data_IF_458102374165
#
_entry.id   IF_458102374165
#
_cell.length_a   1.000
_cell.length_b   1.000
_cell.length_c   1.000
_cell.angle_alpha   90.00
_cell.angle_beta   90.00
_cell.angle_gamma   90.00
#
_symmetry.space_group_name_H-M   'P 1'
#
loop_
_entity.id
_entity.type
_entity.pdbx_description
1 polymer ?
#
# COMPACT_ATOMS: atom_id res chain seq x y z
N UNK A 1 -1.50 16.66 -12.86
CA UNK A 1 -0.77 15.67 -11.78
C UNK A 1 -1.46 15.28 -10.97
N UNK A 2 -2.08 14.20 -10.51
CA UNK A 2 -2.74 13.81 -9.20
C UNK A 2 -1.61 13.64 -8.25
N UNK A 3 -1.72 14.56 -7.07
CA UNK A 3 -0.88 15.08 -5.80
C UNK A 3 -1.77 13.87 -4.70
N UNK A 4 -0.47 12.94 -4.42
CA UNK A 4 -0.99 11.62 -3.05
C UNK A 4 -0.22 12.19 -2.28
N UNK A 5 0.30 13.61 -2.28
CA UNK A 5 0.73 13.91 -0.66
C UNK A 5 -0.24 13.04 0.61
N UNK A 6 0.83 12.60 1.36
CA UNK A 6 0.09 12.07 2.86
C UNK A 6 -0.45 10.47 2.66
N UNK A 7 -0.75 9.91 1.02
CA UNK A 7 -1.13 8.93 0.93
C UNK A 7 -0.77 7.83 0.50
N UNK A 8 -1.68 6.29 0.59
CA UNK A 8 -0.97 5.49 0.46
C UNK A 8 -1.64 5.18 -1.24
N UNK A 9 -0.45 4.68 -2.02
CA UNK A 9 -1.21 4.70 -3.39
C UNK A 9 -1.08 3.13 -3.81
N UNK A 10 -2.22 2.65 -4.61
CA UNK A 10 -2.41 1.33 -4.97
C UNK A 10 -2.26 1.13 -6.43
N UNK A 11 -1.38 0.23 -7.05
CA UNK A 11 -0.64 0.09 -7.87
C UNK A 11 -0.77 -0.71 -8.47
N UNK A 12 -1.87 -0.96 -10.16
CA UNK A 12 -1.48 -2.38 -10.67
C UNK A 12 -0.17 -2.43 -11.23
N UNK A 13 0.76 -3.73 -11.73
CA UNK A 13 1.27 -4.60 -12.21
C UNK A 13 0.91 -3.67 -13.63
N UNK A 14 2.04 -3.46 -14.35
CA UNK A 14 1.92 -2.91 -15.95
C UNK A 14 3.58 -2.93 -16.51
N UNK A 15 3.74 -2.30 -17.67
CA UNK A 15 5.06 -2.60 -18.24
C UNK A 15 6.10 -2.11 -17.75
N UNK A 16 5.74 -1.04 -17.03
CA UNK A 16 6.98 -0.04 -15.97
C UNK A 16 7.35 -0.76 -15.07
N UNK A 17 8.76 -0.97 -14.40
CA UNK A 17 9.49 -1.44 -13.46
C UNK A 17 8.67 -1.00 -12.15
N UNK A 18 8.78 -1.76 -10.69
CA UNK A 18 7.76 -1.28 -9.68
C UNK A 18 8.82 -0.42 -8.91
N UNK A 19 9.97 -0.07 -9.31
CA UNK A 19 11.12 0.55 -8.28
C UNK A 19 10.63 2.05 -8.69
N UNK A 20 10.55 2.09 -10.51
CA UNK A 20 10.28 3.63 -10.92
C UNK A 20 8.64 3.97 -10.55
N UNK A 21 7.77 3.08 -10.68
CA UNK A 21 6.49 3.01 -9.99
C UNK A 21 6.44 3.78 -8.28
N UNK A 22 7.07 2.99 -7.27
CA UNK A 22 7.38 3.55 -5.73
C UNK A 22 8.11 4.86 -6.04
N UNK A 23 9.50 5.16 -7.22
CA UNK A 23 10.32 6.48 -7.00
C UNK A 23 8.90 7.84 -7.49
N UNK A 24 8.41 7.05 -8.77
CA UNK A 24 7.35 8.56 -8.82
C UNK A 24 6.39 8.94 -7.84
N UNK A 25 6.05 7.91 -7.38
CA UNK A 25 4.98 7.91 -6.31
C UNK A 25 5.26 8.48 -5.00
N UNK A 26 6.78 8.25 -4.56
CA UNK A 26 7.25 8.86 -2.98
C UNK A 26 7.53 10.50 -3.73
N UNK A 27 8.28 10.66 -5.45
CA UNK A 27 7.94 12.30 -5.96
C UNK A 27 7.05 13.02 -5.68
N UNK A 28 5.78 12.45 -5.66
CA UNK A 28 4.26 12.70 -5.62
C UNK A 28 3.79 12.93 -4.47
N UNK A 29 4.38 12.55 -3.33
CA UNK A 29 4.34 12.54 -1.89
C UNK A 29 3.93 11.24 -1.10
N UNK A 30 3.56 10.37 -1.98
CA UNK A 30 2.87 9.18 -1.32
C UNK A 30 3.48 8.68 0.01
N UNK A 31 2.86 8.26 1.25
CA UNK A 31 4.32 7.93 2.12
C UNK A 31 3.97 6.43 2.21
N UNK A 32 3.03 5.55 1.42
CA UNK A 32 3.49 4.20 0.76
C UNK A 32 2.82 4.09 -0.41
N UNK A 33 3.74 2.58 -0.93
CA UNK A 33 3.27 2.25 -2.02
C UNK A 33 2.16 1.02 -1.87
N UNK A 34 1.53 0.13 -2.14
CA UNK A 34 0.94 -0.93 -2.16
C UNK A 34 0.66 -1.45 -3.90
N UNK A 35 1.68 -2.56 -4.20
CA UNK A 35 1.02 -3.16 -5.60
C UNK A 35 0.49 -4.14 -5.65
N UNK A 36 -0.35 -4.49 -6.68
CA UNK A 36 -0.41 -5.83 -7.01
C UNK A 36 -0.81 -6.70 -8.47
N UNK A 37 -0.91 -7.89 -8.47
CA UNK A 37 -0.75 -8.14 -10.45
C UNK A 37 -2.03 -8.03 -10.92
N UNK A 38 -2.01 -7.90 -12.42
CA UNK A 38 -3.11 -7.81 -13.06
C UNK A 38 -3.48 -9.56 -13.39
N UNK A 39 -2.78 -9.99 -12.95
CA UNK A 39 -3.06 -11.44 -13.14
C UNK A 39 -3.67 -12.25 -11.92
N UNK A 40 -4.72 -12.63 -11.90
CA UNK A 40 -5.42 -13.60 -11.00
C UNK A 40 -4.98 -14.34 -10.36
N UNK A 41 -4.25 -14.16 -9.75
CA UNK A 41 -3.48 -14.69 -8.25
C UNK A 41 -3.84 -14.46 -7.04
N UNK A 42 -4.13 -15.52 -6.28
CA UNK A 42 -4.38 -15.18 -4.62
C UNK A 42 -3.54 -14.99 -3.59
N UNK A 43 -2.22 -14.63 -4.55
CA UNK A 43 -1.03 -14.69 -3.23
C UNK A 43 -0.58 -13.26 -3.85
N UNK A 44 -0.03 -12.54 -2.92
CA UNK A 44 1.25 -11.67 -3.51
C UNK A 44 2.07 -11.51 -4.18
N UNK A 45 2.34 -10.78 -4.52
CA UNK A 45 3.80 -10.86 -5.39
C UNK A 45 5.06 -10.81 -4.77
N UNK A 46 6.25 -11.66 -5.00
CA UNK A 46 7.33 -11.13 -4.12
C UNK A 46 8.27 -10.15 -4.92
N UNK A 47 8.53 -9.32 -4.19
CA UNK A 47 9.42 -8.01 -4.81
C UNK A 47 10.57 -8.51 -4.34
N UNK A 48 11.55 -8.67 -5.31
CA UNK A 48 12.74 -8.83 -5.72
C UNK A 48 13.42 -7.68 -5.82
N UNK A 49 13.96 -7.31 -4.90
CA UNK A 49 14.77 -5.47 -4.69
C UNK A 49 15.97 -5.92 -5.76
N UNK A 50 16.34 -4.72 -6.93
CA UNK A 50 16.92 -4.83 -8.45
C UNK A 50 18.18 -4.70 -7.70
N UNK A 51 18.70 -4.41 -6.45
CA UNK A 51 20.24 -4.43 -6.36
C UNK A 51 20.22 -4.27 -4.58
N UNK A 52 21.15 -4.97 -4.15
CA UNK A 52 21.41 -4.78 -3.14
C UNK A 52 22.43 -3.59 -2.14
N UNK A 53 22.56 -2.75 -3.11
CA UNK A 53 23.10 -1.08 -3.16
C UNK A 53 21.48 -0.56 -2.11
N UNK A 54 22.10 0.80 -1.15
CA UNK A 54 20.84 1.56 -0.76
C UNK A 54 19.81 2.09 -1.93
N UNK A 55 18.49 1.62 -1.35
CA UNK A 55 17.22 2.38 -2.81
C UNK A 55 17.40 3.61 -2.57
N UNK A 56 17.05 4.81 -3.77
CA UNK A 56 16.49 5.58 -3.02
C UNK A 56 15.05 5.88 -3.08
N UNK A 57 14.25 4.92 -2.62
CA UNK A 57 13.25 4.71 -2.74
C UNK A 57 13.55 4.56 -0.93
N UNK A 58 12.61 5.33 -0.22
CA UNK A 58 12.37 5.53 1.47
C UNK A 58 10.98 5.41 2.16
N UNK A 59 10.12 5.58 1.25
CA UNK A 59 8.68 4.89 1.33
C UNK A 59 8.94 3.47 1.59
N UNK A 60 7.69 2.76 2.65
CA UNK A 60 7.24 1.58 2.12
C UNK A 60 6.75 1.25 1.22
N UNK A 61 6.71 -0.27 0.45
CA UNK A 61 6.60 -0.64 -0.33
C UNK A 61 5.86 -2.23 0.24
N UNK A 62 4.90 -2.49 -0.28
CA UNK A 62 4.31 -3.59 -0.16
C UNK A 62 3.21 -4.60 -1.25
N UNK A 63 2.98 -5.38 -0.94
CA UNK A 63 2.19 -6.22 -2.41
C UNK A 63 1.15 -6.79 -1.41
N UNK A 64 0.00 -7.12 -2.38
CA UNK A 64 -1.71 -7.77 -2.59
C UNK A 64 -1.62 -8.58 -2.89
N UNK A 65 -2.66 -9.42 -2.83
CA UNK A 65 -3.35 -10.05 -4.02
C UNK A 65 -4.21 -9.46 -4.73
N UNK A 66 -4.77 -9.55 -5.76
CA UNK A 66 -5.37 -9.42 -6.88
C UNK A 66 -7.07 -9.13 -6.25
N UNK A 67 -7.43 -9.79 -5.78
CA UNK A 67 -8.90 -10.30 -4.92
C UNK A 67 -8.97 -8.74 -3.95
N UNK A 68 -8.22 -8.70 -3.32
CA UNK A 68 -7.95 -8.05 -2.30
C UNK A 68 -7.90 -6.52 -2.66
N UNK A 69 -7.27 -6.24 -3.47
CA UNK A 69 -6.76 -5.22 -4.16
C UNK A 69 -8.18 -4.44 -4.61
N UNK A 70 -9.00 -5.32 -5.59
CA UNK A 70 -10.32 -4.61 -5.71
C UNK A 70 -11.61 -4.86 -4.80
N UNK A 71 -11.17 -5.27 -4.10
CA UNK A 71 -12.42 -5.31 -2.79
C UNK A 71 -11.91 -3.88 -1.90
N UNK A 72 -10.86 -3.23 -1.68
CA UNK A 72 -10.17 -2.36 -1.32
C UNK A 72 -10.77 -1.07 -2.51
N UNK A 73 -10.31 -1.39 -3.56
CA UNK A 73 -10.78 -0.46 -5.11
C UNK A 73 -12.20 -0.38 -4.46
N UNK A 74 -12.63 -0.70 -4.86
CA UNK A 74 -14.09 -1.11 -4.71
C UNK A 74 -14.85 -0.39 -3.75
N UNK A 75 -14.07 -0.88 -1.96
CA UNK A 75 -14.89 0.08 -0.75
C UNK A 75 -14.06 1.54 -0.94
N UNK A 76 -12.95 2.07 -1.48
CA UNK A 76 -12.45 3.42 -0.93
C UNK A 76 -13.57 4.02 -2.25
N UNK A 77 -13.65 3.69 -3.27
CA UNK A 77 -14.69 4.31 -3.96
C UNK A 77 -16.17 4.78 -3.66
N UNK A 78 -16.33 3.92 -2.82
CA UNK A 78 -17.45 4.20 -1.86
C UNK A 78 -18.02 5.12 -0.71
N UNK A 79 -16.57 5.20 0.17
CA UNK A 79 -16.24 6.42 0.91
C UNK A 79 -15.49 5.64 2.38
N UNK A 80 -15.81 3.81 1.89
CA UNK A 80 -16.43 3.22 3.43
C UNK A 80 -14.75 2.51 3.82
N UNK A 81 -13.70 2.60 3.13
CA UNK A 81 -12.35 2.18 3.18
C UNK A 81 -11.63 3.34 3.61
N UNK A 82 -10.42 3.79 3.87
CA UNK A 82 -9.26 4.04 4.48
C UNK A 82 -7.92 3.25 4.30
N UNK A 83 -6.93 3.93 4.39
CA UNK A 83 -5.54 3.16 4.91
C UNK A 83 -5.09 3.95 6.00
N UNK A 84 -4.25 3.44 6.60
CA UNK A 84 -3.68 4.45 7.56
C UNK A 84 -2.08 3.59 7.68
N UNK A 85 -1.22 4.17 7.62
CA UNK A 85 -0.06 3.84 8.01
C UNK A 85 0.05 4.16 9.58
N UNK A 86 0.43 2.86 10.16
CA UNK A 86 0.76 2.81 11.71
C UNK A 86 2.23 2.53 11.82
N UNK A 87 2.91 2.96 13.14
CA UNK A 87 3.83 2.66 13.42
C UNK A 87 4.22 1.81 14.96
N UNK A 88 4.08 0.51 14.78
CA UNK A 88 4.23 -0.50 16.06
C UNK A 88 3.94 0.28 17.28
N UNK A 89 3.44 0.20 18.08
CA UNK A 89 3.68 0.30 19.59
C UNK A 89 4.40 -0.24 19.98
N UNK A 90 4.97 -1.74 19.90
CA UNK A 90 6.44 -2.45 20.00
C UNK A 90 6.89 -2.15 19.07
N UNK A 91 7.96 -1.24 19.78
CA UNK A 91 9.23 -0.85 18.73
C UNK A 91 10.52 -1.52 19.09
N UNK A 92 10.11 -2.90 19.34
CA UNK A 92 11.08 -4.01 19.29
C UNK A 92 11.35 -4.67 18.35
N UNK A 93 10.05 -4.47 17.21
CA UNK A 93 9.66 -4.45 15.61
C UNK A 93 10.05 -3.21 14.70
N UNK A 94 11.37 -2.78 14.34
CA UNK A 94 11.77 -1.64 13.95
C UNK A 94 11.04 -1.27 12.31
N UNK A 95 9.64 -2.68 11.76
CA UNK A 95 9.24 -2.29 10.58
C UNK A 95 7.93 -1.56 10.56
N UNK A 96 8.17 -0.51 9.40
CA UNK A 96 6.41 -0.09 9.46
C UNK A 96 5.46 -1.62 9.21
N UNK A 97 4.28 -1.25 9.76
CA UNK A 97 3.38 -1.98 8.81
C UNK A 97 2.28 -1.33 8.77
N UNK A 98 1.33 -1.56 7.30
CA UNK A 98 -0.19 -0.95 7.06
C UNK A 98 -1.65 -2.17 7.90
N UNK A 99 -1.83 -0.92 8.09
CA UNK A 99 -3.12 -1.47 8.58
C UNK A 99 -4.41 -1.05 7.82
N UNK A 100 -5.43 -1.74 7.24
CA UNK A 100 -6.85 -1.60 6.61
C UNK A 100 -7.52 -2.30 7.68
N UNK A 101 -8.17 -0.91 7.50
CA UNK A 101 -9.64 -0.92 8.60
C UNK A 101 -10.65 -0.19 7.60
N UNK A 102 -11.88 -0.83 7.64
CA UNK A 102 -13.48 -1.16 7.24
C UNK A 102 -13.91 -0.17 8.43
N UNK A 103 -14.43 1.13 8.13
CA UNK A 103 -15.42 1.40 8.95
C UNK A 103 -16.59 0.99 8.97
N UNK A 104 -16.72 0.62 10.20
CA UNK A 104 -18.64 0.03 10.84
C UNK A 104 -19.75 0.78 10.39
N UNK A 105 -20.72 0.79 10.38
CA UNK A 105 -22.32 1.89 9.96
C UNK A 105 -22.28 2.78 10.61
N UNK A 106 -21.37 3.09 11.44
CA UNK A 106 -21.12 3.93 12.31
C UNK A 106 -20.20 4.91 11.84
N UNK A 107 -19.37 4.45 11.25
CA UNK A 107 -18.32 5.46 10.74
C UNK A 107 -17.13 5.44 11.93
N UNK A 108 -16.40 4.03 12.89
CA UNK A 108 -15.89 4.03 14.19
C UNK A 108 -15.03 2.78 12.94
N UNK A 109 -13.77 2.96 13.85
CA UNK A 109 -12.71 2.07 13.54
C UNK A 109 -12.60 0.74 14.70
N UNK A 110 -13.48 -0.59 14.23
CA UNK A 110 -13.98 -1.51 15.21
C UNK A 110 -12.12 -1.57 15.84
N UNK A 111 -12.43 -1.53 17.23
CA UNK A 111 -11.27 -1.75 18.38
C UNK A 111 -10.44 -3.33 18.07
N UNK A 112 -9.55 -3.53 17.44
CA UNK A 112 -8.78 -4.98 17.54
C UNK A 112 -8.68 -5.49 18.92
N UNK A 113 -9.71 -6.06 19.33
CA UNK A 113 -9.76 -7.22 20.27
C UNK A 113 -8.84 -8.04 21.10
#
# INVERSE_FOLDING_TARGET
SSNVTGMVVLLERGSCYFYQKALASQQAGAVAVIFFDHVEYRQPMILVPPSLAPSQISIPVFTMARQDALALSSASWAGAAYLKHVTPIDTSIALPFLLLAKKDEEGKYGEAG
#
